data_IF_186406431667
#
_entry.id   IF_186406431667
#
_cell.length_a   1.000
_cell.length_b   1.000
_cell.length_c   1.000
_cell.angle_alpha   90.00
_cell.angle_beta   90.00
_cell.angle_gamma   90.00
#
_symmetry.space_group_name_H-M   'P 1'
#
loop_
_entity.id
_entity.type
_entity.pdbx_description
1 polymer ?
#
# COMPACT_ATOMS: atom_id res chain seq x y z
N UNK A 1 8.77 -5.84 -64.41
CA UNK A 1 8.99 -6.49 -62.76
C UNK A 1 8.45 -5.44 -62.00
N UNK A 2 7.42 -5.51 -61.32
CA UNK A 2 6.48 -5.25 -60.41
C UNK A 2 6.87 -5.38 -58.85
N UNK A 3 7.43 -4.55 -58.30
CA UNK A 3 7.76 -5.24 -56.50
C UNK A 3 6.53 -4.73 -56.31
N UNK A 4 5.97 -5.56 -55.29
CA UNK A 4 4.85 -4.71 -54.36
C UNK A 4 5.31 -4.45 -53.15
N UNK A 5 5.20 -3.78 -52.65
CA UNK A 5 5.06 -2.76 -50.95
C UNK A 5 4.19 -3.79 -50.43
N UNK A 6 4.91 -4.95 -49.25
CA UNK A 6 4.26 -4.89 -48.29
C UNK A 6 3.43 -4.41 -47.11
N UNK A 7 2.49 -3.36 -47.10
CA UNK A 7 2.34 -2.35 -46.06
C UNK A 7 2.20 -3.38 -44.64
N UNK A 8 2.93 -2.58 -43.71
CA UNK A 8 3.32 -3.19 -42.28
C UNK A 8 1.74 -2.98 -41.31
N UNK A 9 0.31 -3.07 -41.73
CA UNK A 9 -0.09 -2.56 -41.03
C UNK A 9 -0.97 -2.79 -39.86
N UNK A 10 0.18 -4.56 -39.53
CA UNK A 10 -0.75 -5.02 -38.33
C UNK A 10 0.25 -4.88 -37.25
N UNK A 11 1.23 -4.35 -36.93
CA UNK A 11 1.91 -3.94 -36.07
C UNK A 11 1.49 -2.85 -35.18
N UNK A 12 0.78 -2.24 -35.78
CA UNK A 12 0.48 -0.79 -35.26
C UNK A 12 -0.79 -0.76 -34.37
N UNK A 13 -2.06 -1.67 -34.78
CA UNK A 13 -3.02 -2.05 -34.02
C UNK A 13 -2.69 -2.40 -32.22
N UNK A 14 -1.71 -3.49 -32.60
CA UNK A 14 -1.96 -4.45 -31.39
C UNK A 14 -0.91 -4.01 -30.24
N UNK A 15 0.22 -2.54 -30.75
CA UNK A 15 0.57 -1.47 -30.06
C UNK A 15 -0.22 -0.90 -29.23
N UNK A 16 -1.43 0.04 -29.79
CA UNK A 16 -1.94 0.82 -29.02
C UNK A 16 -2.99 0.41 -28.42
N UNK A 17 -2.86 -0.89 -28.59
CA UNK A 17 -3.90 -1.72 -27.36
C UNK A 17 -3.27 -2.06 -25.79
N UNK A 18 -2.02 -2.30 -26.29
CA UNK A 18 -1.31 -2.76 -25.16
C UNK A 18 -0.90 -1.76 -24.60
N UNK A 19 -1.02 -0.62 -24.97
CA UNK A 19 -0.56 0.81 -24.05
C UNK A 19 -1.65 0.88 -22.85
N UNK A 20 -2.44 1.00 -23.26
CA UNK A 20 -4.09 1.25 -22.58
C UNK A 20 -4.16 0.41 -21.46
N UNK A 21 -3.69 -0.74 -22.11
CA UNK A 21 -4.68 -2.35 -20.70
C UNK A 21 -3.60 -1.79 -19.66
N UNK A 22 -2.10 -1.67 -20.02
CA UNK A 22 -1.18 -1.70 -18.80
C UNK A 22 -0.52 -0.27 -18.01
N UNK A 23 -1.64 0.59 -18.49
CA UNK A 23 -1.40 1.95 -17.89
C UNK A 23 -2.51 1.83 -16.27
N UNK A 24 -3.88 1.15 -17.19
CA UNK A 24 -4.99 0.88 -15.97
C UNK A 24 -4.54 -0.35 -14.96
N UNK A 25 -3.44 -1.30 -15.64
CA UNK A 25 -3.29 -2.02 -14.73
C UNK A 25 -2.40 -1.50 -13.23
N UNK A 26 -1.15 -0.83 -13.89
CA UNK A 26 -0.83 -0.31 -12.61
C UNK A 26 -1.08 0.60 -11.75
N UNK A 27 -2.20 1.54 -12.27
CA UNK A 27 -2.81 2.35 -11.58
C UNK A 27 -4.03 1.58 -10.67
N UNK A 28 -4.57 0.63 -10.96
CA UNK A 28 -5.03 -0.62 -10.09
C UNK A 28 -4.40 -0.89 -8.89
N UNK A 29 -3.53 -1.61 -9.67
CA UNK A 29 -2.41 -1.98 -8.47
C UNK A 29 -2.23 -0.91 -7.34
N UNK A 30 -1.81 0.32 -7.10
CA UNK A 30 -1.35 1.39 -6.74
C UNK A 30 -2.58 1.97 -6.24
N UNK A 31 -3.81 1.86 -6.16
CA UNK A 31 -4.88 2.00 -5.51
C UNK A 31 -5.21 0.83 -4.85
N UNK A 32 -5.00 -0.23 -5.23
CA UNK A 32 -5.32 -1.39 -4.38
C UNK A 32 -4.52 -1.89 -2.92
N UNK A 33 -2.84 -1.55 -3.69
CA UNK A 33 -1.73 -1.33 -2.74
C UNK A 33 -2.15 -0.14 -1.39
N UNK A 34 -2.38 1.08 -1.96
CA UNK A 34 -2.79 2.18 -1.10
C UNK A 34 -3.80 1.98 -0.18
N UNK A 35 -4.54 1.64 -1.10
CA UNK A 35 -6.05 1.90 0.15
C UNK A 35 -5.74 0.28 1.40
N UNK A 36 -4.81 -1.02 1.32
CA UNK A 36 -4.52 -2.15 1.78
C UNK A 36 -3.67 -1.24 2.59
N UNK A 37 -2.36 -0.42 2.51
CA UNK A 37 -1.50 0.08 3.70
C UNK A 37 -2.63 1.45 4.31
N UNK A 38 -3.93 2.15 3.95
CA UNK A 38 -4.51 3.21 4.69
C UNK A 38 -5.23 1.85 5.56
N UNK A 39 -5.97 1.51 4.77
CA UNK A 39 -6.70 0.53 6.09
C UNK A 39 -6.34 -0.26 7.14
N UNK A 40 -5.24 -0.70 6.32
CA UNK A 40 -4.56 -1.56 7.41
C UNK A 40 -4.15 -0.31 9.05
N UNK A 41 -3.61 0.29 8.59
CA UNK A 41 -2.95 1.62 9.19
C UNK A 41 -4.07 2.11 10.06
N UNK A 42 -5.04 2.38 9.56
CA UNK A 42 -6.48 2.84 10.42
C UNK A 42 -7.34 1.94 11.30
N UNK A 43 -7.06 0.51 10.81
CA UNK A 43 -7.40 -0.82 11.70
C UNK A 43 -6.58 -0.79 12.70
N UNK A 44 -5.16 -0.53 12.85
CA UNK A 44 -4.40 -0.40 13.99
C UNK A 44 -4.34 0.53 14.75
N UNK A 45 -4.73 2.17 14.35
CA UNK A 45 -5.32 2.90 15.38
C UNK A 45 -6.59 3.38 15.70
N UNK A 46 -7.45 1.81 15.17
CA UNK A 46 -8.59 2.14 16.39
C UNK A 46 -8.32 1.87 17.97
N UNK A 47 -8.75 2.22 19.21
CA UNK A 47 -8.49 1.78 20.39
C UNK A 47 -9.24 0.67 20.82
N UNK A 48 -9.11 -0.44 21.19
CA UNK A 48 -9.24 -1.83 21.54
C UNK A 48 -10.09 -1.29 23.30
N UNK A 49 -11.03 -1.98 23.55
CA UNK A 49 -11.52 -1.94 24.76
C UNK A 49 -12.23 -3.48 24.98
N UNK A 50 -12.28 -3.76 26.35
CA UNK A 50 -12.50 -4.74 26.72
C UNK A 50 -14.01 -5.10 26.73
N UNK A 51 -15.01 -5.97 26.18
CA UNK A 51 -16.38 -5.85 26.97
C UNK A 51 -16.73 -6.22 28.53
N UNK A 52 -15.17 -6.32 29.56
CA UNK A 52 -15.57 -5.78 30.58
C UNK A 52 -15.15 -4.89 31.08
N UNK A 53 -16.38 -4.10 32.07
CA UNK A 53 -16.04 -3.42 32.51
C UNK A 53 -15.49 -2.90 34.21
N UNK A 54 -14.78 -1.91 34.21
CA UNK A 54 -13.48 -1.77 35.47
C UNK A 54 -14.88 -1.28 36.75
N UNK A 55 -14.25 -1.07 37.84
CA UNK A 55 -15.38 -0.83 38.95
C UNK A 55 -15.99 0.58 39.04
N UNK A 56 -15.80 1.47 38.11
CA UNK A 56 -16.72 2.46 37.67
C UNK A 56 -17.77 2.41 36.58
N UNK A 57 -18.28 1.58 36.06
CA UNK A 57 -18.57 1.40 35.58
C UNK A 57 -17.83 1.33 33.67
N UNK A 58 -16.74 1.52 33.77
CA UNK A 58 -15.96 2.07 32.34
C UNK A 58 -15.48 0.94 31.44
N UNK A 59 -15.85 0.36 30.10
CA UNK A 59 -14.73 -0.50 29.62
C UNK A 59 -13.38 -0.22 30.00
N UNK A 60 -12.85 -1.88 30.38
CA UNK A 60 -11.44 -1.83 30.46
C UNK A 60 -10.39 -1.02 29.15
N UNK A 61 -9.88 -0.14 28.83
CA UNK A 61 -8.79 0.24 27.49
C UNK A 61 -7.60 -1.03 27.84
N UNK A 62 -7.28 -1.34 26.37
CA UNK A 62 -6.23 -2.14 25.97
C UNK A 62 -5.60 -1.48 25.27
N UNK A 63 -5.70 -0.17 25.14
CA UNK A 63 -4.93 0.88 24.41
C UNK A 63 -5.53 0.81 22.73
N UNK A 64 -4.22 0.64 21.63
CA UNK A 64 -4.44 0.07 20.10
C UNK A 64 -2.98 -0.49 19.56
N UNK A 65 -3.09 -0.99 18.25
CA UNK A 65 -2.03 -1.71 17.81
C UNK A 65 -0.89 -1.05 17.58
N UNK A 66 -0.80 0.30 17.57
CA UNK A 66 0.68 1.01 17.89
C UNK A 66 1.17 1.33 19.83
N UNK A 67 0.15 1.48 20.49
CA UNK A 67 0.53 1.85 21.32
C UNK A 67 -0.17 0.90 22.65
N UNK A 68 -0.28 -0.31 22.30
CA UNK A 68 -0.97 -1.82 23.83
C UNK A 68 -0.42 -0.94 25.33
N UNK A 69 -1.95 -0.55 25.77
CA UNK A 69 -1.45 -0.55 27.15
C UNK A 69 -2.80 -1.40 27.61
N UNK A 70 -1.68 -1.66 29.29
CA UNK A 70 -2.59 -2.82 29.73
C UNK A 70 -2.28 -2.21 31.70
N UNK A 71 -2.41 -1.17 31.64
CA UNK A 71 -2.03 -0.63 33.16
C UNK A 71 -2.97 -0.76 34.20
N UNK A 72 -4.61 -0.04 32.92
CA UNK A 72 -5.96 -0.41 33.67
C UNK A 72 -6.01 -2.02 34.05
N UNK A 73 -6.02 -2.68 32.76
CA UNK A 73 -6.25 -4.28 32.74
C UNK A 73 -5.58 -5.35 33.99
N UNK A 74 -3.95 -4.91 33.90
CA UNK A 74 -3.62 -5.34 35.12
C UNK A 74 -4.20 -4.92 36.98
N UNK A 75 -3.64 -3.56 36.78
CA UNK A 75 -4.73 -3.31 37.91
C UNK A 75 -6.18 -3.80 38.85
N UNK A 76 -7.15 -3.85 37.53
CA UNK A 76 -8.39 -4.93 38.04
C UNK A 76 -7.68 -6.07 38.21
N UNK A 77 -6.53 -6.86 37.72
CA UNK A 77 -6.72 -8.30 37.75
C UNK A 77 -6.41 -8.51 39.07
N UNK A 78 -5.22 -8.10 39.81
CA UNK A 78 -4.21 -7.69 40.88
C UNK A 78 -5.54 -7.09 42.04
N UNK A 79 -6.33 -6.50 41.86
CA UNK A 79 -7.80 -6.19 43.03
C UNK A 79 -8.55 -7.23 42.69
N UNK A 80 -8.86 -8.01 41.94
CA UNK A 80 -9.63 -8.95 41.58
C UNK A 80 -9.21 -10.21 42.15
N UNK A 81 -7.93 -10.63 41.99
CA UNK A 81 -6.42 -11.57 42.64
C UNK A 81 -6.87 -11.59 44.56
N UNK A 82 -7.08 -10.32 44.72
CA UNK A 82 -6.74 -10.02 46.12
C UNK A 82 -8.23 -10.52 46.71
N UNK A 83 -8.73 -9.88 45.95
CA UNK A 83 -10.35 -10.34 46.82
C UNK A 83 -10.64 -11.56 46.90
N UNK A 84 -10.22 -12.20 46.04
CA UNK A 84 -9.99 -13.45 45.77
C UNK A 84 -9.53 -14.12 46.82
N UNK A 85 -8.19 -14.24 47.50
CA UNK A 85 -7.34 -14.17 48.29
C UNK A 85 -7.86 -13.83 49.71
N UNK A 86 -8.16 -12.89 49.74
CA UNK A 86 -8.59 -12.27 51.56
C UNK A 86 -10.37 -12.41 51.49
N UNK A 87 -11.19 -12.81 50.50
CA UNK A 87 -12.62 -13.00 50.30
C UNK A 87 -13.14 -14.18 50.36
N UNK A 88 -12.03 -14.93 49.49
CA UNK A 88 -12.49 -16.78 49.10
C UNK A 88 -12.76 -16.74 47.59
N UNK A 89 -13.41 -17.85 47.83
CA UNK A 89 -14.14 -18.35 46.46
C UNK A 89 -14.92 -17.80 45.78
N UNK A 90 -15.97 -16.89 46.73
CA UNK A 90 -16.71 -15.96 46.10
C UNK A 90 -16.42 -15.14 45.36
N UNK A 91 -15.10 -14.91 45.02
CA UNK A 91 -14.43 -13.91 44.06
C UNK A 91 -13.82 -14.44 43.32
N UNK A 92 -13.58 -14.22 41.82
CA UNK A 92 -13.14 -14.81 40.94
C UNK A 92 -11.89 -13.92 40.48
N UNK A 93 -10.64 -14.58 40.50
CA UNK A 93 -9.53 -13.83 39.43
C UNK A 93 -9.84 -13.44 38.21
N UNK A 94 -9.68 -12.75 37.90
CA UNK A 94 -9.80 -11.94 36.11
C UNK A 94 -8.53 -11.97 35.82
N UNK A 95 -8.59 -12.02 34.03
CA UNK A 95 -7.70 -12.07 33.52
C UNK A 95 -7.48 -11.05 32.15
N UNK A 96 -7.79 -10.15 32.48
CA UNK A 96 -7.92 -9.13 31.67
C UNK A 96 -6.73 -8.78 30.50
N UNK A 97 -5.84 -8.53 31.05
CA UNK A 97 -4.51 -8.54 30.79
C UNK A 97 -4.27 -9.52 29.18
N UNK A 98 -4.20 -10.61 29.41
CA UNK A 98 -4.34 -11.59 29.12
C UNK A 98 -5.43 -11.54 28.01
N UNK A 99 -6.76 -11.25 28.16
CA UNK A 99 -7.63 -10.85 27.11
C UNK A 99 -7.38 -9.96 26.19
N UNK A 100 -6.83 -8.82 27.04
CA UNK A 100 -6.21 -7.71 25.76
C UNK A 100 -5.44 -8.20 25.10
N UNK A 101 -4.20 -8.90 25.42
CA UNK A 101 -3.55 -9.27 24.37
C UNK A 101 -3.84 -10.02 23.33
N UNK A 102 -4.97 -10.88 23.64
CA UNK A 102 -5.07 -12.08 22.31
C UNK A 102 -6.27 -10.84 21.51
N UNK A 103 -6.80 -9.72 21.95
CA UNK A 103 -7.67 -8.98 20.91
C UNK A 103 -6.56 -8.40 19.97
N UNK A 104 -5.71 -8.12 20.61
CA UNK A 104 -4.81 -7.21 19.94
C UNK A 104 -4.31 -8.10 19.25
N UNK A 105 -3.80 -8.99 19.39
CA UNK A 105 -2.93 -10.43 18.47
C UNK A 105 -4.07 -10.64 17.64
N UNK A 106 -5.35 -11.11 17.63
CA UNK A 106 -6.18 -11.29 16.36
C UNK A 106 -6.31 -10.10 15.48
N UNK A 107 -6.08 -8.92 16.03
CA UNK A 107 -6.20 -7.78 14.98
C UNK A 107 -5.11 -7.19 14.12
N UNK A 108 -3.84 -8.08 14.93
CA UNK A 108 -2.52 -7.76 14.28
C UNK A 108 -2.16 -9.21 13.89
N UNK A 109 -2.64 -9.95 13.34
CA UNK A 109 -2.89 -11.01 12.47
C UNK A 109 -3.69 -11.15 11.34
N UNK A 110 -4.53 -10.20 11.26
CA UNK A 110 -5.21 -9.59 9.83
C UNK A 110 -4.09 -8.34 9.09
N UNK A 111 -4.37 -7.57 10.01
CA UNK A 111 -2.89 -6.17 9.72
C UNK A 111 -2.07 -5.88 9.23
N UNK A 112 -1.33 -6.59 10.03
CA UNK A 112 0.00 -6.92 9.67
C UNK A 112 0.55 -7.55 8.26
N UNK A 113 -0.02 -8.56 7.38
CA UNK A 113 -0.06 -9.34 6.11
C UNK A 113 -0.72 -8.39 5.32
N UNK A 114 -2.22 -7.56 5.77
CA UNK A 114 -2.72 -7.21 4.71
C UNK A 114 -2.14 -5.32 4.71
N UNK A 115 -0.88 -4.83 5.36
CA UNK A 115 0.11 -3.80 5.21
C UNK A 115 0.58 -4.17 4.51
N UNK A 116 1.63 -5.44 5.17
CA UNK A 116 2.90 -5.70 4.46
C UNK A 116 2.79 -6.13 2.94
N UNK A 117 1.56 -6.74 2.54
CA UNK A 117 1.04 -7.20 1.41
C UNK A 117 0.89 -5.73 0.43
N UNK A 118 0.52 -4.72 1.01
CA UNK A 118 -0.13 -3.84 0.21
C UNK A 118 1.22 -2.88 -0.15
N UNK A 119 2.20 -2.71 0.97
CA UNK A 119 3.32 -2.15 0.21
C UNK A 119 4.05 -3.20 -0.65
N UNK A 120 4.46 -4.52 -0.45
CA UNK A 120 4.93 -4.84 -1.97
C UNK A 120 3.97 -4.35 -3.05
N UNK A 121 2.66 -4.54 -3.04
CA UNK A 121 2.21 -4.03 -4.12
C UNK A 121 2.49 -3.25 -4.63
N UNK A 122 2.89 -2.00 -3.62
CA UNK A 122 3.00 -0.52 -4.14
C UNK A 122 4.35 -0.19 -4.42
N UNK A 123 5.43 -1.10 -3.83
CA UNK A 123 6.77 -1.45 -4.59
C UNK A 123 6.89 -1.76 -5.93
N UNK A 124 6.07 -2.78 -6.34
CA UNK A 124 6.08 -4.09 -7.15
C UNK A 124 5.39 -2.31 -8.36
N UNK A 125 4.30 -2.20 -8.22
CA UNK A 125 3.80 -0.92 -9.21
C UNK A 125 4.56 -0.02 -9.67
N UNK A 126 5.60 0.68 -8.41
CA UNK A 126 6.52 1.26 -8.93
C UNK A 126 7.44 1.08 -9.72
N UNK A 127 8.14 -0.05 -9.68
CA UNK A 127 8.99 0.02 -10.12
C UNK A 127 8.52 -1.10 -11.32
N UNK A 128 7.55 -1.29 -11.82
CA UNK A 128 6.97 -1.65 -13.13
C UNK A 128 6.75 -0.41 -13.68
N UNK A 129 6.31 0.93 -13.21
CA UNK A 129 5.74 2.09 -13.75
C UNK A 129 7.33 2.68 -14.04
N UNK A 130 8.87 2.51 -13.62
CA UNK A 130 9.63 3.04 -13.77
C UNK A 130 10.10 2.41 -15.09
N UNK A 131 10.40 0.91 -14.82
CA UNK A 131 10.98 0.06 -15.79
C UNK A 131 9.57 0.82 -17.20
N UNK A 132 8.50 1.25 -17.19
CA UNK A 132 7.41 1.60 -18.31
C UNK A 132 7.84 3.18 -18.77
N UNK A 133 8.70 3.73 -18.20
CA UNK A 133 9.34 5.21 -19.00
C UNK A 133 10.30 4.84 -20.59
N UNK A 134 9.67 5.21 -21.55
CA UNK A 134 10.77 4.59 -22.60
C UNK A 134 11.99 6.01 -22.24
N UNK A 135 13.21 6.29 -22.78
CA UNK A 135 14.49 7.01 -22.63
C UNK A 135 13.92 7.67 -23.70
N UNK A 136 13.11 9.09 -23.54
CA UNK A 136 13.17 10.13 -24.35
C UNK A 136 14.52 10.53 -24.40
N UNK A 137 15.54 10.80 -24.41
CA UNK A 137 16.05 11.01 -24.03
C UNK A 137 17.38 10.48 -24.77
N UNK A 138 17.19 10.02 -25.78
CA UNK A 138 18.21 9.38 -26.86
C UNK A 138 17.86 10.02 -28.36
N UNK A 139 17.77 11.29 -28.52
CA UNK A 139 17.86 12.06 -30.02
C UNK A 139 18.86 12.17 -29.96
N UNK A 140 19.82 10.89 -30.94
CA UNK A 140 21.17 11.48 -31.38
C UNK A 140 21.37 12.80 -32.39
N UNK A 141 21.86 13.51 -31.86
CA UNK A 141 22.35 14.40 -32.43
C UNK A 141 22.82 14.81 -33.44
N UNK A 142 21.68 15.00 -34.36
CA UNK A 142 20.86 14.84 -36.01
C UNK A 142 22.27 16.64 -36.28
N UNK A 143 23.22 16.30 -36.71
CA UNK A 143 24.42 17.53 -37.15
C UNK A 143 23.80 18.06 -38.08
N UNK A 144 23.51 19.29 -38.00
CA UNK A 144 22.99 20.58 -38.96
C UNK A 144 23.78 20.12 -40.08
N UNK A 145 23.03 19.41 -41.37
CA UNK A 145 23.49 19.50 -42.84
C UNK A 145 23.23 20.96 -43.62
N UNK A 146 24.88 21.48 -43.57
CA UNK A 146 24.86 22.47 -44.12
C UNK A 146 24.76 22.45 -45.40
N UNK A 147 23.61 23.20 -46.12
CA UNK A 147 23.02 22.96 -47.44
C UNK A 147 23.98 24.49 -48.03
N UNK A 148 24.73 24.60 -49.70
CA UNK A 148 25.16 25.75 -49.59
C UNK A 148 23.82 26.70 -50.40
N UNK A 149 24.01 27.96 -50.52
CA UNK A 149 23.25 28.25 -50.67
C UNK A 149 23.15 28.67 -52.79
N UNK A 150 22.26 28.80 -53.00
CA UNK A 150 22.21 28.78 -55.16
C UNK A 150 22.39 29.75 -55.27
N UNK A 151 23.60 29.27 -56.41
CA UNK A 151 24.20 30.28 -57.44
C UNK A 151 22.87 30.43 -58.76
N UNK A 152 21.86 31.54 -58.71
CA UNK A 152 21.57 31.79 -59.72
C UNK A 152 22.04 33.03 -60.68
N UNK A 153 22.83 32.69 -61.19
CA UNK A 153 23.42 34.04 -62.37
C UNK A 153 23.57 33.20 -63.81
N UNK A 154 22.19 33.34 -64.25
CA UNK A 154 22.18 33.01 -65.86
C UNK A 154 21.34 34.27 -66.20
N UNK A 155 22.34 35.69 -66.51
CA UNK A 155 21.74 36.49 -67.78
C UNK A 155 22.36 37.56 -67.81
N UNK A 156 23.93 37.10 -68.96
CA UNK A 156 24.08 38.52 -69.72
C UNK A 156 25.32 37.71 -70.74
N UNK A 157 25.28 37.31 -71.59
CA UNK A 157 25.54 38.06 -73.14
C UNK A 157 25.47 36.89 -74.07
#
# INVERSE_FOLDING_TARGET
MNAKPKIAAGAVVHQSRKGNWSNMFSRVLTLAGAAAVLGALLSTAIPVQLGAVDRFGMPIPCGNGFHPDFEVARAQDQINLDLQTNGGPMFVASNYVEQCQSILADRQATTLPVGAGGVVVLIAAVVLWSHRRPQVGQEPAVAPVLTPPFTREAALS
#
